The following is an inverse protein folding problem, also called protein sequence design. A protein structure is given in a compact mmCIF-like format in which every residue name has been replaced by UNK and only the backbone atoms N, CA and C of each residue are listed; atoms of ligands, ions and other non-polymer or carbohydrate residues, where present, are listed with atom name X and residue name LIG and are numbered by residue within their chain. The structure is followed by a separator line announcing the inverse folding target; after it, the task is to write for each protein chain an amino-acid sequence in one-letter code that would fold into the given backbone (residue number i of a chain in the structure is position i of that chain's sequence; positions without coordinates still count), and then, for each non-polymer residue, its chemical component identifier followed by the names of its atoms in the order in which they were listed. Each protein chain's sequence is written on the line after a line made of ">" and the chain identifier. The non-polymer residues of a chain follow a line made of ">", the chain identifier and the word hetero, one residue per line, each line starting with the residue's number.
data_IF_605455903315
#
_entry.id   IF_605455903315
#
_cell.length_a   1.000
_cell.length_b   1.000
_cell.length_c   1.000
_cell.angle_alpha   90.00
_cell.angle_beta   90.00
_cell.angle_gamma   90.00
#
_symmetry.space_group_name_H-M   'P 1'
#
loop_
_entity.id
_entity.type
_entity.pdbx_description
1 polymer ?
#
# COMPACT_ATOMS: atom_id res chain seq x y z
N UNK A 1 17.19 6.80 -20.61
CA UNK A 1 16.91 7.89 -18.75
C UNK A 1 15.21 7.82 -18.92
N UNK A 2 14.57 8.13 -20.10
CA UNK A 2 13.13 8.35 -19.88
C UNK A 2 12.13 6.73 -19.77
N UNK A 3 13.10 5.37 -20.40
CA UNK A 3 12.99 4.59 -20.51
C UNK A 3 12.87 3.95 -19.02
N UNK A 4 13.71 4.20 -18.44
CA UNK A 4 13.74 3.97 -16.86
C UNK A 4 12.84 4.78 -15.03
N UNK A 5 12.20 5.81 -16.17
CA UNK A 5 11.50 6.58 -15.29
C UNK A 5 10.03 6.07 -15.63
N UNK A 6 10.01 5.84 -16.47
CA UNK A 6 8.40 4.94 -17.61
C UNK A 6 8.30 3.29 -16.45
N UNK A 7 9.50 2.74 -16.66
CA UNK A 7 10.08 1.81 -15.80
C UNK A 7 9.29 1.87 -14.16
N UNK A 8 9.68 2.83 -13.80
CA UNK A 8 9.47 2.89 -12.14
C UNK A 8 8.34 3.53 -12.03
N UNK A 9 7.19 4.10 -12.83
CA UNK A 9 5.78 4.65 -13.03
C UNK A 9 5.00 3.45 -13.14
N UNK A 10 5.00 2.74 -13.82
CA UNK A 10 4.64 1.15 -14.44
C UNK A 10 4.45 0.27 -13.22
N UNK A 11 6.14 -0.22 -12.52
CA UNK A 11 6.09 -0.42 -11.60
C UNK A 11 5.51 -0.51 -10.36
N UNK A 12 5.56 0.79 -9.89
CA UNK A 12 4.25 1.72 -8.71
C UNK A 12 3.30 1.37 -9.03
N UNK A 13 2.35 1.08 -9.70
CA UNK A 13 0.93 1.36 -10.25
C UNK A 13 0.96 0.10 -9.66
N UNK A 14 1.40 -1.26 -10.83
CA UNK A 14 1.42 -2.65 -10.61
C UNK A 14 1.88 -2.96 -9.07
N UNK A 15 2.46 -2.82 -8.28
CA UNK A 15 2.99 -3.13 -6.75
C UNK A 15 1.85 -2.61 -6.01
N UNK A 16 1.38 -1.35 -6.15
CA UNK A 16 0.05 -1.26 -5.22
C UNK A 16 -1.13 -1.73 -5.76
N UNK A 17 -1.25 -2.07 -7.58
CA UNK A 17 -2.41 -2.43 -7.72
C UNK A 17 -2.09 -4.40 -7.13
N UNK A 18 -1.03 -4.97 -7.11
CA UNK A 18 -0.63 -5.93 -5.91
C UNK A 18 -1.34 -6.30 -4.87
N UNK A 19 -1.06 -5.34 -4.02
CA UNK A 19 -1.39 -4.87 -2.65
C UNK A 19 -2.63 -4.91 -2.46
N UNK A 20 -3.70 -4.20 -3.28
CA UNK A 20 -4.92 -4.14 -3.25
C UNK A 20 -5.91 -5.72 -3.93
N UNK A 21 -5.19 -6.41 -5.29
CA UNK A 21 -5.50 -7.48 -5.57
C UNK A 21 -5.55 -8.57 -4.67
N UNK A 22 -4.27 -8.03 -3.37
CA UNK A 22 -4.50 -9.03 -2.16
C UNK A 22 -5.24 -9.01 -1.28
N UNK A 23 -5.40 -8.14 -1.14
CA UNK A 23 -6.59 -7.90 -0.14
C UNK A 23 -8.19 -8.24 -0.70
N UNK A 24 -8.40 -7.92 -1.79
CA UNK A 24 -9.32 -8.74 -2.79
C UNK A 24 -9.72 -10.01 -2.25
N UNK A 25 -8.23 -10.83 -2.58
CA UNK A 25 -8.46 -12.07 -2.52
C UNK A 25 -8.51 -12.61 -0.98
N UNK A 26 -7.92 -12.01 -0.26
CA UNK A 26 -8.25 -12.35 0.88
C UNK A 26 -9.68 -12.40 1.47
N UNK A 27 -10.51 -11.24 1.05
CA UNK A 27 -11.55 -11.48 1.65
C UNK A 27 -12.51 -11.91 0.66
N UNK A 28 -12.35 -12.59 -0.33
CA UNK A 28 -12.98 -13.53 -0.84
C UNK A 28 -12.92 -14.69 -0.33
N UNK A 29 -11.50 -15.26 0.56
CA UNK A 29 -10.90 -16.65 0.25
C UNK A 29 -11.83 -16.75 1.60
N UNK A 30 -11.49 -15.82 2.46
CA UNK A 30 -12.06 -15.57 4.04
C UNK A 30 -13.18 -15.18 4.51
N UNK A 31 -13.74 -15.20 3.32
CA UNK A 31 -15.37 -14.31 3.60
C UNK A 31 -16.02 -13.82 4.94
N UNK A 32 -15.20 -13.31 5.58
CA UNK A 32 -15.52 -12.48 6.96
C UNK A 32 -14.44 -11.67 7.34
N UNK A 33 -13.83 -11.16 6.33
CA UNK A 33 -12.83 -9.54 6.32
C UNK A 33 -13.36 -8.64 5.27
N UNK A 34 -13.03 -7.53 6.03
CA UNK A 34 -13.31 -6.07 5.28
C UNK A 34 -11.75 -5.39 4.92
N UNK A 35 -11.46 -6.12 4.75
CA UNK A 35 -9.20 -5.11 4.29
C UNK A 35 -9.66 -4.67 3.19
N UNK A 36 -10.10 -4.78 2.37
CA UNK A 36 -10.27 -4.17 0.72
C UNK A 36 -11.01 -2.83 1.21
N UNK A 37 -11.75 -2.98 1.91
CA UNK A 37 -12.87 -1.59 2.16
C UNK A 37 -12.13 -0.71 3.46
N UNK A 38 -10.83 -1.55 4.48
CA UNK A 38 -10.65 -0.59 5.05
C UNK A 38 -9.53 -0.02 4.68
N UNK A 39 -8.97 -0.70 3.37
CA UNK A 39 -7.45 -0.26 2.70
C UNK A 39 -7.75 0.89 2.20
N UNK A 40 -8.74 1.03 1.32
CA UNK A 40 -9.81 2.26 0.85
C UNK A 40 -10.84 3.09 1.52
N UNK A 41 -10.54 3.07 2.98
CA UNK A 41 -11.42 3.39 3.77
C UNK A 41 -10.88 5.08 3.41
N UNK A 42 -11.90 6.25 3.65
CA UNK A 42 -11.78 7.44 3.52
C UNK A 42 -12.58 7.77 4.13
N UNK A 43 -13.89 7.34 4.67
CA UNK A 43 -14.84 7.19 5.73
C UNK A 43 -14.88 8.41 6.86
N UNK A 44 -14.14 8.81 6.88
CA UNK A 44 -13.55 9.36 8.09
C UNK A 44 -13.19 10.73 7.67
N UNK A 45 -12.75 11.13 5.91
CA UNK A 45 -12.71 12.82 5.13
C UNK A 45 -14.06 13.01 4.73
N UNK A 46 -15.23 12.14 4.13
CA UNK A 46 -16.05 12.25 2.95
C UNK A 46 -16.94 11.05 3.39
N UNK A 47 -18.60 11.23 3.03
CA UNK A 47 -19.52 10.77 3.02
C UNK A 47 -18.79 9.71 1.86
N UNK A 48 -18.91 8.30 2.38
CA UNK A 48 -18.65 7.46 1.58
C UNK A 48 -19.80 6.72 0.45
N UNK A 49 -20.92 7.80 0.59
CA UNK A 49 -22.38 7.29 -0.71
C UNK A 49 -21.78 8.62 -1.49
N UNK A 50 -20.61 9.33 -1.83
CA UNK A 50 -20.76 10.64 -2.70
C UNK A 50 -18.94 10.23 -3.11
N UNK A 51 -18.24 9.33 -2.67
CA UNK A 51 -17.33 8.88 -3.41
C UNK A 51 -17.61 7.54 -4.08
N UNK A 52 -17.59 7.51 -5.59
CA UNK A 52 -17.15 6.14 -6.04
C UNK A 52 -16.29 5.56 -6.07
N UNK A 53 -16.26 3.58 -5.36
CA UNK A 53 -15.22 2.92 -4.95
C UNK A 53 -13.81 3.58 -6.29
N UNK A 54 -13.95 2.92 -7.56
CA UNK A 54 -13.23 3.61 -8.01
C UNK A 54 -12.16 5.10 -8.09
N UNK A 55 -12.72 6.15 -7.31
CA UNK A 55 -12.03 6.94 -6.53
C UNK A 55 -11.37 6.78 -5.10
N UNK A 56 -11.97 6.07 -4.57
CA UNK A 56 -11.03 5.52 -3.51
C UNK A 56 -9.95 4.67 -3.99
N UNK A 57 -9.77 3.68 -4.82
CA UNK A 57 -8.92 3.21 -5.45
C UNK A 57 -7.78 3.58 -6.10
N UNK A 58 -8.16 4.91 -6.89
CA UNK A 58 -7.34 5.55 -7.23
C UNK A 58 -6.25 6.74 -6.34
N UNK A 59 -7.24 7.22 -5.20
CA UNK A 59 -6.20 7.53 -4.02
C UNK A 59 -5.76 6.57 -3.64
N UNK A 60 -5.91 5.46 -3.15
CA UNK A 60 -4.84 4.01 -2.92
C UNK A 60 -3.64 4.14 -3.58
N UNK A 61 -3.91 4.43 -5.17
CA UNK A 61 -2.73 3.76 -5.79
C UNK A 61 -1.69 4.83 -5.86
N UNK A 62 -2.73 6.30 -5.71
CA UNK A 62 -1.90 7.43 -5.91
C UNK A 62 -0.78 7.87 -4.15
N UNK A 63 -1.23 6.82 -3.48
CA UNK A 63 -0.94 6.88 -1.96
C UNK A 63 1.23 5.65 -2.21
N UNK A 64 0.39 4.91 -2.98
CA UNK A 64 1.19 3.48 -3.24
C UNK A 64 2.21 4.37 -3.81
N UNK A 65 1.95 5.04 -4.84
CA UNK A 65 2.89 5.43 -6.02
C UNK A 65 3.90 6.91 -5.34
N UNK A 66 3.52 7.19 -4.83
CA UNK A 66 3.90 8.61 -3.42
C UNK A 66 5.09 7.87 -2.33
N UNK A 67 4.74 6.37 -1.98
CA UNK A 67 5.25 6.08 -0.92
C UNK A 67 6.53 5.27 -2.25
N UNK A 68 6.32 4.52 -3.20
CA UNK A 68 7.44 4.00 -4.33
C UNK A 68 8.35 5.08 -4.41
N UNK A 69 7.99 6.58 -4.76
CA UNK A 69 8.82 7.36 -5.41
C UNK A 69 9.85 8.10 -3.86
N UNK A 70 9.27 8.13 -3.17
CA UNK A 70 9.98 8.47 -1.96
C UNK A 70 11.07 7.43 -2.20
N UNK A 71 10.71 6.31 -1.79
CA UNK A 71 11.85 5.58 -1.95
C UNK A 71 12.88 5.07 -2.87
N UNK A 72 12.40 5.50 -4.25
CA UNK A 72 13.66 6.10 -5.12
C UNK A 72 14.40 7.03 -4.86
N UNK A 73 13.88 8.08 -4.27
CA UNK A 73 14.91 9.48 -3.89
C UNK A 73 15.75 8.80 -2.85
N UNK A 74 15.01 8.22 -2.13
CA UNK A 74 15.89 7.87 -0.96
C UNK A 74 17.52 6.95 -1.24
N UNK A 75 16.65 5.85 -2.39
CA UNK A 75 17.67 4.87 -2.88
C UNK A 75 19.01 5.73 -3.89
N UNK A 76 18.48 6.63 -4.65
CA UNK A 76 19.35 7.26 -5.17
C UNK A 76 19.93 8.38 -4.25
N UNK A 77 20.47 9.10 -3.27
CA UNK A 77 20.54 9.33 -2.12
C UNK A 77 21.37 8.65 -1.33
N UNK A 78 20.51 8.15 -0.96
CA UNK A 78 22.06 6.73 -0.08
C UNK A 78 21.49 5.32 0.08
N UNK A 79 22.18 4.13 -0.27
CA UNK A 79 21.58 3.25 -0.04
C UNK A 79 21.88 2.54 0.96
N UNK A 80 22.24 2.78 2.60
CA UNK A 80 21.87 3.12 3.56
C UNK A 80 21.26 3.16 4.16
N UNK A 81 20.28 3.83 3.57
CA UNK A 81 18.72 5.18 4.73
C UNK A 81 17.82 4.05 3.75
N UNK A 82 18.26 3.84 2.61
CA UNK A 82 16.87 3.39 1.41
C UNK A 82 16.74 2.03 2.72
N UNK A 83 17.78 1.08 2.94
CA UNK A 83 17.52 -0.34 3.48
C UNK A 83 16.97 0.39 5.36
N UNK A 84 17.15 1.15 5.60
CA UNK A 84 16.90 1.77 6.91
C UNK A 84 15.50 2.40 6.74
N UNK A 85 14.86 2.91 5.47
CA UNK A 85 13.63 3.68 5.84
C UNK A 85 11.90 2.40 5.74
N UNK A 86 12.62 1.09 5.41
CA UNK A 86 11.91 -0.20 5.28
C UNK A 86 10.88 -0.22 7.04
N UNK A 87 12.24 0.29 8.15
CA UNK A 87 11.40 0.15 9.80
C UNK A 87 10.42 1.48 9.82
N UNK A 88 10.53 2.64 9.69
CA UNK A 88 9.69 3.61 9.61
C UNK A 88 8.03 3.09 8.81
N UNK A 89 8.33 2.52 7.66
CA UNK A 89 7.09 1.87 6.55
C UNK A 89 6.65 1.02 7.74
N UNK A 90 7.50 -0.36 7.88
CA UNK A 90 6.80 -1.29 8.85
C UNK A 90 6.09 -0.38 10.28
N UNK A 91 6.21 0.09 10.39
CA UNK A 91 5.53 0.69 11.74
C UNK A 91 4.40 1.54 11.64
N UNK A 92 4.83 2.51 10.08
CA UNK A 92 3.43 2.98 9.98
C UNK A 92 2.25 1.80 9.32
N UNK A 93 2.65 0.26 9.00
CA UNK A 93 1.68 -0.46 8.31
C UNK A 93 1.12 -1.31 9.66
N UNK A 94 1.69 -1.55 10.60
CA UNK A 94 1.40 -1.65 12.30
C UNK A 94 0.49 -0.87 12.95
N UNK A 95 0.87 -0.03 12.76
CA UNK A 95 -0.26 1.10 13.65
C UNK A 95 -1.39 1.83 12.41
N UNK A 96 -1.35 1.74 11.16
CA UNK A 96 -2.39 1.84 10.50
C UNK A 96 -3.66 1.03 10.51
N UNK A 97 -3.32 -0.27 10.25
CA UNK A 97 -4.68 -0.74 10.66
C UNK A 97 -5.78 -0.12 11.91
N UNK A 98 -5.04 -0.36 13.23
CA UNK A 98 -6.09 0.01 14.60
C UNK A 98 -6.34 1.14 14.31
N UNK A 99 -5.43 2.17 13.66
CA UNK A 99 -6.00 3.69 13.42
C UNK A 99 -7.10 3.91 12.37
N UNK A 100 -7.14 3.09 11.35
CA UNK A 100 -8.25 3.14 10.31
C UNK A 100 -9.32 2.96 10.84
N UNK A 101 -9.66 1.49 11.93
CA UNK A 101 -10.77 1.04 12.63
C UNK A 101 -11.26 2.20 13.60
N UNK A 102 -10.68 2.74 14.35
CA UNK A 102 -10.56 3.37 14.95
C UNK A 102 -11.30 5.12 14.92
N UNK A 103 -10.58 5.59 13.39
CA UNK A 103 -11.38 6.32 12.70
C UNK A 103 -12.57 6.52 12.37
N UNK A 104 -12.68 5.25 11.86
CA UNK A 104 -13.81 4.85 10.63
C UNK A 104 -15.36 5.60 11.04
N UNK A 105 -15.46 5.90 10.46
CA UNK A 105 -17.20 6.04 10.67
C UNK A 105 -18.32 4.57 10.35
N UNK A 106 -18.21 3.77 9.78
CA UNK A 106 -18.95 2.46 9.38
C UNK A 106 -18.97 1.75 10.51
N UNK A 107 -19.87 1.38 11.08
CA UNK A 107 -20.18 0.36 12.99
C UNK A 107 -19.46 -1.14 12.47
N UNK A 108 -19.43 -1.61 11.13
CA UNK A 108 -18.74 -3.04 10.68
C UNK A 108 -17.74 -3.08 10.78
N UNK A 109 -16.52 -1.82 10.38
CA UNK A 109 -15.26 -2.04 10.73
C UNK A 109 -14.52 -2.40 12.73
N UNK A 110 -14.62 -3.56 12.80
CA UNK A 110 -14.31 -4.09 14.82
C UNK A 110 -12.91 -4.06 14.49
N UNK A 111 -12.05 -4.18 15.82
CA UNK A 111 -10.75 -4.92 15.52
C UNK A 111 -10.90 -6.11 15.54
N UNK A 112 -9.95 -7.21 14.36
CA UNK A 112 -10.14 -8.32 14.17
C UNK A 112 -8.17 -8.32 14.26
N UNK A 113 -7.70 -9.98 15.21
CA UNK A 113 -6.56 -10.29 15.08
C UNK A 113 -6.59 -10.46 13.84
N UNK A 114 -7.05 -11.50 13.18
CA UNK A 114 -6.73 -12.50 11.95
C UNK A 114 -7.23 -11.55 10.64
N UNK A 115 -7.68 -10.08 10.63
CA UNK A 115 -7.70 -9.26 9.79
C UNK A 115 -6.42 -8.54 9.84
N UNK A 116 -6.00 -8.34 10.79
CA UNK A 116 -4.70 -7.75 11.36
C UNK A 116 -3.52 -8.88 10.92
N UNK A 117 -3.95 -9.58 11.10
CA UNK A 117 -2.28 -10.76 10.67
C UNK A 117 -2.72 -10.67 9.23
N UNK A 118 -3.48 -10.65 8.06
CA UNK A 118 -3.58 -10.83 6.92
C UNK A 118 -3.29 -8.92 6.14
N UNK A 119 -3.37 -8.01 7.04
CA UNK A 119 -3.01 -6.52 6.75
C UNK A 119 -1.69 -6.39 6.48
N UNK A 120 -1.31 -7.13 7.73
CA UNK A 120 0.26 -7.13 7.44
C UNK A 120 1.12 -7.99 6.18
N UNK A 121 0.63 -9.15 6.37
CA UNK A 121 1.11 -10.07 5.33
C UNK A 121 0.97 -9.04 3.75
N UNK A 122 -0.43 -8.90 3.68
CA UNK A 122 -0.45 -7.94 2.42
C UNK A 122 0.27 -6.81 2.36
N UNK A 123 0.72 -5.99 3.02
CA UNK A 123 1.59 -4.82 3.55
C UNK A 123 3.08 -5.46 3.00
N UNK A 124 3.78 -6.43 3.85
CA UNK A 124 4.96 -7.39 3.46
C UNK A 124 5.27 -7.74 2.05
N UNK A 125 4.12 -7.77 1.49
CA UNK A 125 4.10 -8.69 0.05
C UNK A 125 4.94 -7.07 -0.71
N UNK A 126 3.50 -6.25 -0.50
CA UNK A 126 3.89 -5.10 -1.07
C UNK A 126 5.19 -4.28 -0.82
N UNK A 127 5.85 -4.38 0.30
CA UNK A 127 7.19 -4.02 0.56
C UNK A 127 8.52 -4.66 -0.09
N UNK A 128 8.09 -6.08 -0.18
CA UNK A 128 9.62 -7.26 -0.57
C UNK A 128 9.17 -6.57 -2.10
N UNK A 129 8.34 -6.51 -2.90
CA UNK A 129 7.88 -6.17 -4.08
C UNK A 129 8.70 -5.08 -4.63
N UNK A 130 8.92 -3.97 -3.74
CA UNK A 130 9.82 -2.55 -4.01
C UNK A 130 10.66 -2.99 -3.28
N UNK A 131 11.28 -3.58 -2.47
CA UNK A 131 12.45 -4.03 -2.49
C UNK A 131 13.53 -4.89 -3.41
N UNK A 132 12.95 -5.34 -3.83
CA UNK A 132 13.56 -5.91 -5.78
C UNK A 132 13.10 -5.46 -6.62
N UNK A 133 12.41 -4.98 -6.88
CA UNK A 133 12.21 -3.96 -8.29
C UNK A 133 12.62 -2.51 -8.74
N UNK A 134 12.65 -1.55 -7.15
CA UNK A 134 13.55 -0.91 -7.14
C UNK A 134 14.96 -0.66 -7.56
N UNK A 135 15.58 -1.55 -6.83
CA UNK A 135 17.15 -1.99 -6.89
C UNK A 135 16.95 -1.95 -8.57
N UNK A 136 16.25 -3.42 -8.44
CA UNK A 136 16.41 -3.70 -10.06
C UNK A 136 16.48 -3.05 -11.61
N UNK A 137 16.02 -2.21 -11.19
CA UNK A 137 15.28 -1.17 -12.64
C UNK A 137 16.51 0.16 -12.23
N UNK A 138 16.60 0.78 -11.47
CA UNK A 138 17.44 1.89 -10.86
C UNK A 138 18.90 1.30 -11.36
N UNK A 139 19.40 0.12 -11.28
CA UNK A 139 20.76 -0.69 -11.81
C UNK A 139 20.83 -0.96 -13.17
N UNK A 140 19.63 -1.06 -14.09
CA UNK A 140 19.42 -1.01 -15.20
C UNK A 140 19.94 0.22 -16.20
N UNK A 141 21.04 -0.05 -17.02
CA UNK A 141 21.86 0.86 -17.75
C UNK A 141 20.29 0.97 -19.11
N UNK A 142 19.45 1.14 -18.74
CA UNK A 142 19.09 1.63 -20.03
C UNK A 142 18.47 3.26 -19.95
#
# INVERSE_FOLDING_TARGET
>A
MWLRYFYHFLVAILISGVLLITTIVMDIVLQYTHLTQLLLNIDFLIDPKKVPTIIEGLIHLSIGFVIYIVFLVIYLVSRPLYHLAYIPLSFIFIILYPLLITIAKRSFFTFSWSEYGWWMVAHIIFMVLMAICLPTIAKKHI
#
